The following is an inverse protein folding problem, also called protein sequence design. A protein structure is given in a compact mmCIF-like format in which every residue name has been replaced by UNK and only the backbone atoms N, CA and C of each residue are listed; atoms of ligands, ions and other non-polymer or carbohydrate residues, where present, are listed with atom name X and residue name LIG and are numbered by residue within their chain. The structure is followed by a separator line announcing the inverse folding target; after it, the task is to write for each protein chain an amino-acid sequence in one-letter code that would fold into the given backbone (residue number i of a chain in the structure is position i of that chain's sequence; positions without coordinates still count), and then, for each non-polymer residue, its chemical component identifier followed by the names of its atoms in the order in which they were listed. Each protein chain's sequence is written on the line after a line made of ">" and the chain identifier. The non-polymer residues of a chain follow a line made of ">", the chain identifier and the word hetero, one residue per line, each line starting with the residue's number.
data_IF_953535289332
#
_entry.id   IF_953535289332
#
_cell.length_a   1.000
_cell.length_b   1.000
_cell.length_c   1.000
_cell.angle_alpha   90.00
_cell.angle_beta   90.00
_cell.angle_gamma   90.00
#
_symmetry.space_group_name_H-M   'P 1'
#
loop_
_entity.id
_entity.type
_entity.pdbx_description
1 polymer ?
#
# COMPACT_ATOMS: atom_id res chain seq x y z
N UNK A 1 2.50 -18.43 -10.42
CA UNK A 1 2.42 -20.00 -10.53
C UNK A 1 3.08 -20.68 -11.35
N UNK A 2 3.86 -21.82 -10.82
CA UNK A 2 4.00 -22.84 -12.01
C UNK A 2 3.45 -23.91 -12.02
N UNK A 3 3.41 -24.59 -10.93
CA UNK A 3 2.35 -25.35 -10.59
C UNK A 3 1.31 -25.78 -9.93
N UNK A 4 0.79 -26.33 -9.48
CA UNK A 4 -0.64 -26.50 -7.84
C UNK A 4 -1.10 -28.16 -7.87
N UNK A 5 -1.24 -28.34 -7.06
CA UNK A 5 -1.69 -29.95 -6.76
C UNK A 5 -2.70 -29.59 -5.16
N UNK A 6 -3.75 -28.85 -5.80
CA UNK A 6 -4.49 -28.26 -4.65
C UNK A 6 -5.16 -29.45 -3.83
N UNK A 7 -4.92 -30.83 -4.12
CA UNK A 7 -5.75 -32.10 -3.48
C UNK A 7 -4.38 -32.22 -2.40
N UNK A 8 -3.69 -32.26 -2.97
CA UNK A 8 -2.35 -32.21 -1.21
C UNK A 8 -1.86 -31.32 -0.89
N UNK A 9 -2.30 -30.06 -1.50
CA UNK A 9 -2.14 -28.53 -0.90
C UNK A 9 -0.29 -27.82 -1.31
N UNK A 10 -0.49 -28.28 -2.83
CA UNK A 10 1.00 -27.75 -2.68
C UNK A 10 0.94 -26.90 -3.98
N UNK A 11 1.60 -25.81 -3.78
CA UNK A 11 2.00 -24.94 -4.60
C UNK A 11 3.31 -24.73 -5.49
N UNK A 12 4.09 -25.18 -6.03
CA UNK A 12 5.38 -24.44 -7.12
C UNK A 12 5.20 -23.35 -7.47
N UNK A 13 5.52 -22.31 -6.72
CA UNK A 13 5.93 -20.64 -7.19
C UNK A 13 7.42 -20.55 -8.04
N UNK A 14 7.39 -18.98 -8.83
CA UNK A 14 8.72 -18.76 -8.97
C UNK A 14 9.35 -18.25 -8.22
N UNK A 15 10.81 -18.53 -7.58
CA UNK A 15 11.55 -18.15 -6.72
C UNK A 15 11.56 -16.13 -6.93
N UNK A 16 11.29 -15.66 -6.42
CA UNK A 16 11.49 -14.03 -6.82
C UNK A 16 12.31 -13.45 -5.56
N UNK A 17 13.55 -14.21 -5.48
CA UNK A 17 14.60 -14.27 -4.55
C UNK A 17 13.95 -13.76 -2.45
N UNK A 18 15.22 -13.44 -2.02
CA UNK A 18 15.20 -13.31 -0.42
C UNK A 18 15.38 -12.13 0.19
N UNK A 19 15.56 -10.72 -0.78
CA UNK A 19 15.78 -9.37 -0.48
C UNK A 19 14.87 -8.84 -0.60
N UNK A 20 14.21 -7.94 0.52
CA UNK A 20 12.80 -6.90 0.03
C UNK A 20 13.64 -5.86 -0.37
N UNK A 21 12.62 -5.21 -0.26
CA UNK A 21 13.01 -3.18 -0.96
C UNK A 21 13.65 -2.54 0.05
N UNK A 22 13.18 -3.02 1.44
CA UNK A 22 13.79 -2.15 2.88
C UNK A 22 14.87 -2.61 3.04
N UNK A 23 15.76 -3.40 2.34
CA UNK A 23 17.54 -3.87 2.48
C UNK A 23 18.31 -3.07 1.79
N UNK A 24 17.77 -2.51 0.63
CA UNK A 24 18.05 -1.44 -0.54
C UNK A 24 18.15 -0.42 -0.12
N UNK A 25 17.63 0.03 1.18
CA UNK A 25 17.44 1.50 1.72
C UNK A 25 19.08 2.26 2.47
N UNK A 26 19.22 3.39 1.46
CA UNK A 26 21.02 3.87 2.23
C UNK A 26 21.92 3.46 1.45
N UNK A 27 21.74 2.36 0.56
CA UNK A 27 22.30 1.64 -0.20
C UNK A 27 22.71 2.32 -1.76
N UNK A 28 23.70 1.74 -2.45
CA UNK A 28 23.54 2.43 -3.96
C UNK A 28 22.40 2.38 -5.06
N UNK A 29 21.42 0.54 -4.20
CA UNK A 29 20.52 -0.21 -5.13
C UNK A 29 19.47 0.42 -4.91
N UNK A 30 19.41 1.83 -4.03
CA UNK A 30 17.97 2.35 -3.24
C UNK A 30 17.47 2.77 -4.23
N UNK A 31 17.78 3.75 -5.40
CA UNK A 31 16.83 4.54 -6.48
C UNK A 31 16.75 3.76 -7.31
N UNK A 32 17.40 2.57 -7.87
CA UNK A 32 16.81 1.65 -8.42
C UNK A 32 16.02 0.89 -8.54
N UNK A 33 15.94 0.44 -7.53
CA UNK A 33 14.76 -0.70 -7.07
C UNK A 33 13.63 0.08 -6.58
N UNK A 34 13.61 1.55 -6.06
CA UNK A 34 12.38 2.31 -5.61
C UNK A 34 11.85 2.47 -7.42
N UNK A 35 12.82 3.75 -8.53
CA UNK A 35 12.29 3.20 -9.38
C UNK A 35 11.55 2.34 -10.28
N UNK A 36 12.11 0.71 -10.04
CA UNK A 36 11.80 -0.74 -10.17
C UNK A 36 10.24 -0.43 -9.75
N UNK A 37 10.63 -0.26 -8.71
CA UNK A 37 9.19 -0.19 -7.95
C UNK A 37 7.40 0.12 -8.18
N UNK A 38 8.00 1.65 -9.04
CA UNK A 38 7.61 2.89 -9.30
C UNK A 38 6.82 2.49 -10.65
N UNK A 39 7.57 1.74 -11.36
CA UNK A 39 6.91 1.04 -12.34
C UNK A 39 6.63 -0.24 -12.54
N UNK A 40 6.62 -0.93 -11.47
CA UNK A 40 5.55 -2.52 -11.35
C UNK A 40 4.32 -1.68 -11.08
N UNK A 41 4.23 -0.81 -10.04
CA UNK A 41 3.14 0.00 -9.77
C UNK A 41 2.07 0.19 -10.54
N UNK A 42 3.05 1.10 -11.66
CA UNK A 42 2.02 1.47 -13.08
C UNK A 42 1.36 0.27 -13.63
N UNK A 43 2.04 -1.09 -13.60
CA UNK A 43 1.74 -2.13 -14.77
C UNK A 43 1.24 -2.64 -13.79
N UNK A 44 0.67 -2.49 -12.33
CA UNK A 44 -0.29 -3.16 -11.93
C UNK A 44 -1.56 -2.32 -11.51
N UNK A 45 -1.75 -1.35 -12.06
CA UNK A 45 -2.66 -0.40 -12.42
C UNK A 45 -3.42 -0.36 -13.31
N UNK A 46 -2.55 -0.97 -14.51
CA UNK A 46 -3.17 -1.58 -15.55
C UNK A 46 -3.99 -2.58 -15.67
N UNK A 47 -3.82 -3.41 -14.28
CA UNK A 47 -4.52 -4.63 -14.21
C UNK A 47 -6.16 -4.43 -14.02
N UNK A 48 -7.07 -5.22 -15.25
CA UNK A 48 -8.03 -5.53 -14.73
C UNK A 48 -9.24 -6.64 -15.11
N UNK A 49 -9.55 -7.24 -13.66
CA UNK A 49 -10.71 -8.24 -13.82
C UNK A 49 -11.81 -8.16 -13.25
N UNK A 50 -12.71 -8.68 -13.78
CA UNK A 50 -14.50 -9.02 -12.82
C UNK A 50 -14.11 -9.39 -11.56
N UNK A 51 -13.00 -10.55 -10.93
CA UNK A 51 -12.93 -11.09 -10.12
C UNK A 51 -12.18 -10.11 -8.93
N UNK A 52 -11.64 -8.95 -9.37
CA UNK A 52 -11.14 -7.92 -8.45
C UNK A 52 -12.23 -7.21 -7.66
N UNK A 53 -12.58 -7.36 -6.48
CA UNK A 53 -13.85 -7.04 -6.09
C UNK A 53 -13.34 -4.98 -5.74
N UNK A 54 -14.52 -4.14 -5.80
CA UNK A 54 -14.48 -2.79 -5.54
C UNK A 54 -14.01 -2.46 -4.23
N UNK A 55 -13.19 -1.55 -3.88
CA UNK A 55 -12.64 -0.46 -2.79
C UNK A 55 -13.79 0.23 -2.23
N UNK A 56 -14.95 -0.34 -2.05
CA UNK A 56 -15.92 0.44 -1.76
C UNK A 56 -15.63 1.70 -0.47
N UNK A 57 -16.67 2.69 -0.53
CA UNK A 57 -16.48 3.72 0.88
C UNK A 57 -16.46 2.86 1.94
N UNK A 58 -17.42 1.73 2.09
CA UNK A 58 -17.08 0.81 3.40
C UNK A 58 -16.39 0.52 4.12
N UNK A 59 -15.46 -0.45 3.06
CA UNK A 59 -14.47 -0.93 3.57
C UNK A 59 -13.46 -0.04 3.70
N UNK A 60 -13.08 1.27 2.87
CA UNK A 60 -12.16 2.04 2.92
C UNK A 60 -12.59 2.91 4.51
N UNK A 61 -13.69 2.79 5.11
CA UNK A 61 -13.87 3.36 6.25
C UNK A 61 -13.60 2.79 7.34
N UNK A 62 -13.83 1.14 6.97
CA UNK A 62 -13.07 0.11 8.19
C UNK A 62 -11.91 0.62 8.50
N UNK A 63 -10.88 0.54 7.53
CA UNK A 63 -9.40 0.81 7.61
C UNK A 63 -9.19 2.21 8.34
N UNK A 64 -10.19 3.09 8.20
CA UNK A 64 -9.58 4.83 8.78
C UNK A 64 -10.34 4.07 10.37
N UNK A 65 -11.47 3.60 10.38
CA UNK A 65 -12.09 2.85 12.06
C UNK A 65 -10.65 2.42 12.38
N UNK A 66 -10.08 1.61 12.10
CA UNK A 66 -8.80 0.70 12.72
C UNK A 66 -7.63 1.82 13.72
N UNK A 67 -7.39 2.74 12.77
CA UNK A 67 -6.86 3.93 13.17
C UNK A 67 -7.28 4.85 14.67
N UNK A 68 -8.58 5.11 14.59
CA UNK A 68 -9.14 4.98 15.91
C UNK A 68 -9.25 4.42 16.77
N UNK A 69 -9.42 2.80 16.66
CA UNK A 69 -9.51 1.93 17.78
C UNK A 69 -8.33 1.26 18.24
N UNK A 70 -7.52 1.13 16.93
CA UNK A 70 -6.28 0.31 17.98
C UNK A 70 -4.93 1.78 18.27
N UNK A 71 -4.68 2.81 17.49
CA UNK A 71 -4.24 3.59 17.71
C UNK A 71 -4.50 5.14 19.09
N UNK A 72 -5.49 5.54 18.41
CA UNK A 72 -6.53 6.29 19.37
C UNK A 72 -6.87 5.62 20.84
N UNK A 73 -7.65 4.45 20.81
CA UNK A 73 -8.21 3.91 22.05
C UNK A 73 -7.31 3.09 22.64
N UNK A 74 -6.73 2.02 21.75
CA UNK A 74 -6.03 0.84 22.70
C UNK A 74 -3.83 1.21 22.88
N UNK A 75 -3.75 2.03 21.72
CA UNK A 75 -2.06 2.28 22.08
C UNK A 75 -2.06 3.29 22.78
N UNK A 76 -2.80 4.76 22.66
CA UNK A 76 -2.94 5.63 23.47
C UNK A 76 -3.38 5.79 24.97
N UNK A 77 -4.51 5.21 24.92
CA UNK A 77 -5.06 4.95 25.87
C UNK A 77 -6.17 5.87 26.50
N UNK A 78 -6.16 6.04 27.59
CA UNK A 78 -6.54 7.47 28.32
C UNK A 78 -6.62 8.97 27.32
N UNK A 79 -5.75 9.31 27.27
CA UNK A 79 -4.91 10.50 26.03
C UNK A 79 -5.87 10.15 24.58
N UNK A 80 -5.47 9.27 24.26
CA UNK A 80 -6.22 9.16 22.81
C UNK A 80 -7.79 8.64 22.80
N UNK A 81 -8.55 8.18 23.97
CA UNK A 81 -9.60 8.31 23.87
C UNK A 81 -10.33 9.49 24.36
N UNK A 82 -9.91 10.45 25.33
CA UNK A 82 -10.11 12.07 25.52
C UNK A 82 -10.55 12.31 23.90
N UNK A 83 -9.08 12.32 22.91
CA UNK A 83 -9.08 12.95 21.79
C UNK A 83 -10.13 12.36 20.91
N UNK A 84 -10.76 11.20 20.51
CA UNK A 84 -11.52 10.43 19.96
C UNK A 84 -12.69 11.09 20.33
N UNK A 85 -13.25 11.21 22.01
CA UNK A 85 -14.31 11.42 22.09
C UNK A 85 -14.46 13.21 22.36
N UNK A 86 -13.92 13.99 22.74
CA UNK A 86 -13.81 15.19 22.24
C UNK A 86 -13.42 15.98 20.76
N UNK A 87 -12.59 15.46 20.40
CA UNK A 87 -12.26 15.21 18.85
C UNK A 87 -13.64 14.80 17.86
N UNK A 88 -14.82 14.02 18.18
CA UNK A 88 -15.51 13.24 17.48
C UNK A 88 -15.84 13.92 16.48
N UNK A 89 -16.66 15.14 16.07
CA UNK A 89 -16.85 15.78 15.13
C UNK A 89 -15.51 16.28 13.89
N UNK A 90 -14.50 16.60 14.66
CA UNK A 90 -13.21 16.37 13.42
C UNK A 90 -13.19 14.89 13.12
N UNK A 91 -13.06 14.41 13.68
CA UNK A 91 -12.66 12.65 13.42
C UNK A 91 -13.71 12.80 12.27
N UNK A 92 -14.92 12.56 12.44
CA UNK A 92 -16.06 12.49 11.42
C UNK A 92 -16.04 13.28 10.20
N UNK A 93 -15.46 14.47 10.22
CA UNK A 93 -15.30 15.40 9.50
C UNK A 93 -14.32 15.01 8.55
N UNK A 94 -12.37 14.87 8.66
CA UNK A 94 -11.99 14.55 8.71
C UNK A 94 -11.76 12.99 7.69
N UNK A 95 -12.58 12.07 8.58
CA UNK A 95 -12.71 10.42 7.86
C UNK A 95 -13.52 10.52 6.53
N UNK A 96 -14.93 12.03 6.55
CA UNK A 96 -15.55 12.03 5.41
C UNK A 96 -14.93 12.42 3.95
N UNK A 97 -14.42 13.56 4.54
CA UNK A 97 -13.02 14.40 3.46
C UNK A 97 -12.47 13.22 2.77
N UNK A 98 -11.57 12.24 3.59
CA UNK A 98 -10.35 11.33 3.01
C UNK A 98 -11.04 10.58 1.74
N UNK A 99 -12.23 9.93 2.56
CA UNK A 99 -13.25 9.15 2.01
C UNK A 99 -13.95 9.33 0.53
N UNK A 100 -13.85 10.93 0.62
CA UNK A 100 -14.72 11.55 -0.77
C UNK A 100 -13.49 11.70 -1.63
N UNK A 101 -12.46 11.89 -0.97
CA UNK A 101 -10.98 12.56 -1.56
C UNK A 101 -10.58 11.16 -2.26
N UNK A 102 -10.18 9.99 -1.59
CA UNK A 102 -10.18 8.68 -2.36
C UNK A 102 -11.14 7.94 -3.43
N UNK A 103 -12.44 8.50 -3.27
CA UNK A 103 -13.84 7.93 -4.17
C UNK A 103 -13.59 8.76 -5.50
N UNK A 104 -12.95 10.01 -5.39
CA UNK A 104 -12.72 11.00 -6.61
C UNK A 104 -11.77 10.33 -7.52
N UNK A 105 -10.65 9.69 -6.96
CA UNK A 105 -9.35 9.53 -7.80
C UNK A 105 -10.04 8.80 -8.81
N UNK A 106 -9.27 8.24 -9.69
CA UNK A 106 -8.97 7.23 -10.86
C UNK A 106 -9.13 5.91 -10.09
N UNK A 107 -9.98 5.24 -10.45
CA UNK A 107 -9.77 4.31 -9.74
C UNK A 107 -9.31 2.55 -10.53
N UNK A 108 -8.16 2.29 -9.95
CA UNK A 108 -7.43 1.13 -10.57
C UNK A 108 -7.13 0.00 -9.75
N UNK A 109 -6.23 -0.97 -9.95
CA UNK A 109 -6.02 -2.20 -9.37
C UNK A 109 -4.84 -1.21 -8.05
N UNK A 110 -4.94 -1.95 -6.72
CA UNK A 110 -5.02 -1.31 -5.73
C UNK A 110 -4.31 -2.58 -4.72
N UNK A 111 -2.97 -3.06 -4.61
CA UNK A 111 -2.32 -3.97 -3.72
C UNK A 111 -2.61 -4.28 -1.84
N UNK A 112 -3.41 -2.93 -1.60
CA UNK A 112 -3.23 -2.09 -0.36
C UNK A 112 -2.03 -2.43 0.70
N UNK A 113 -1.21 -3.32 0.24
CA UNK A 113 0.18 -3.52 1.14
C UNK A 113 1.17 -3.14 -0.06
N UNK A 114 1.39 -2.65 -0.32
CA UNK A 114 2.33 -1.86 -1.36
C UNK A 114 3.36 -1.11 -0.67
N UNK A 115 4.03 -2.30 0.08
CA UNK A 115 5.35 -1.40 1.10
C UNK A 115 6.31 -2.40 0.88
N UNK A 116 7.54 -2.03 1.41
CA UNK A 116 8.83 -2.15 1.24
C UNK A 116 9.20 -4.08 1.48
N UNK A 117 8.41 -4.54 2.23
CA UNK A 117 8.56 -5.86 2.60
C UNK A 117 8.02 -6.96 2.16
N UNK A 118 6.70 -6.33 0.97
CA UNK A 118 6.04 -7.09 0.03
C UNK A 118 6.96 -6.47 -1.61
N UNK A 119 7.60 -6.09 -1.31
CA UNK A 119 8.50 -5.80 -3.02
C UNK A 119 10.03 -6.89 -2.94
N UNK A 120 10.45 -7.90 -3.38
CA UNK A 120 11.42 -8.48 -3.51
C UNK A 120 12.34 -8.35 -4.53
N UNK A 121 13.64 -7.66 -4.14
CA UNK A 121 14.65 -7.07 -5.45
C UNK A 121 15.49 -8.10 -5.85
N UNK A 122 15.32 -8.59 -7.00
CA UNK A 122 16.41 -9.37 -7.49
C UNK A 122 17.22 -9.05 -8.52
N UNK A 123 18.52 -8.85 -9.32
CA UNK A 123 19.50 -8.52 -10.18
C UNK A 123 18.25 -7.71 -10.70
N UNK A 124 17.77 -6.58 -10.51
CA UNK A 124 16.78 -5.62 -11.08
C UNK A 124 15.74 -6.23 -11.68
N UNK A 125 15.33 -6.86 -11.24
CA UNK A 125 14.08 -7.39 -11.20
C UNK A 125 13.08 -7.30 -9.22
N UNK A 126 11.68 -6.93 -9.65
CA UNK A 126 11.53 -6.43 -8.57
C UNK A 126 10.21 -7.79 -9.10
N UNK A 127 9.70 -7.96 -8.01
CA UNK A 127 8.36 -9.50 -7.83
C UNK A 127 7.75 -8.61 -6.40
N UNK A 128 6.43 -8.79 -6.82
CA UNK A 128 5.49 -8.51 -5.39
C UNK A 128 4.70 -9.45 -5.30
N UNK A 129 4.76 -9.53 -4.33
CA UNK A 129 4.09 -10.75 -3.13
C UNK A 129 2.69 -10.29 -2.63
N UNK A 130 1.81 -11.14 -1.56
CA UNK A 130 0.77 -10.90 -0.70
C UNK A 130 -0.56 -9.91 -1.42
N UNK A 131 -0.44 -10.12 -2.90
CA UNK A 131 -1.32 -9.70 -3.47
C UNK A 131 -2.82 -10.08 -3.73
N UNK A 132 -3.58 -11.34 -2.87
CA UNK A 132 -4.42 -11.39 -2.73
C UNK A 132 -5.60 -10.64 -2.06
N UNK A 133 -5.10 -9.83 -1.55
CA UNK A 133 -6.23 -8.83 -0.65
C UNK A 133 -6.65 -7.35 -1.91
N UNK A 134 -5.94 -7.70 -3.26
CA UNK A 134 -5.68 -6.57 -4.06
C UNK A 134 -7.22 -6.19 -4.34
N UNK A 135 -7.70 -4.58 -4.58
CA UNK A 135 -8.93 -4.56 -5.15
C UNK A 135 -8.78 -3.02 -6.37
N UNK A 136 -10.16 -3.24 -7.00
CA UNK A 136 -10.30 -2.04 -7.61
C UNK A 136 -10.55 -0.65 -6.69
N UNK A 137 -9.30 0.43 -6.58
CA UNK A 137 -9.54 1.45 -6.01
C UNK A 137 -8.66 2.60 -6.28
N UNK A 138 -8.48 3.61 -5.16
CA UNK A 138 -7.64 4.81 -5.39
C UNK A 138 -6.33 4.48 -6.06
N UNK A 139 -6.12 5.21 -7.08
CA UNK A 139 -4.93 5.17 -7.79
C UNK A 139 -3.67 5.39 -7.09
N UNK A 140 -4.00 6.56 -6.26
CA UNK A 140 -2.72 6.99 -5.41
C UNK A 140 -2.75 5.74 -4.00
N UNK A 141 -3.80 5.35 -3.35
CA UNK A 141 -2.98 4.52 -2.52
C UNK A 141 -1.56 4.01 -2.31
N UNK A 142 -1.66 2.85 -3.05
CA UNK A 142 -0.23 2.19 -3.18
C UNK A 142 0.96 3.10 -3.18
N UNK A 143 1.13 4.23 -3.94
CA UNK A 143 1.83 5.06 -3.73
C UNK A 143 2.18 5.92 -2.49
N UNK A 144 1.26 5.93 -2.12
CA UNK A 144 1.44 6.60 -0.66
C UNK A 144 1.68 5.55 0.49
N UNK A 145 1.39 4.10 0.65
CA UNK A 145 1.96 3.23 1.26
C UNK A 145 3.47 3.11 0.68
N UNK A 146 3.52 2.86 -0.32
CA UNK A 146 5.12 2.90 -0.43
C UNK A 146 6.16 3.93 -0.04
N UNK A 147 5.68 5.45 -0.17
CA UNK A 147 6.25 6.32 0.08
C UNK A 147 6.34 6.98 1.35
N UNK A 148 5.40 6.30 2.40
CA UNK A 148 5.34 6.73 3.62
C UNK A 148 4.90 6.12 4.52
N UNK A 149 5.78 4.42 4.28
CA UNK A 149 6.39 3.12 4.83
C UNK A 149 6.24 3.60 5.98
N UNK A 150 5.78 2.63 7.06
CA UNK A 150 6.04 2.36 8.18
C UNK A 150 7.49 1.93 9.08
N UNK A 151 8.26 1.38 8.19
CA UNK A 151 9.59 0.67 8.17
C UNK A 151 10.41 1.67 8.00
N UNK A 152 10.34 2.05 6.62
CA UNK A 152 11.37 3.30 6.48
C UNK A 152 10.90 4.90 6.22
N UNK A 153 11.43 5.64 6.49
CA UNK A 153 10.99 7.43 6.72
C UNK A 153 11.72 8.10 5.46
N UNK A 154 11.19 8.45 3.97
CA UNK A 154 12.45 8.94 3.20
C UNK A 154 11.81 10.49 3.65
N UNK A 155 12.73 11.35 3.19
CA UNK A 155 12.67 13.09 3.31
C UNK A 155 11.37 13.19 2.77
N UNK A 156 11.23 14.38 2.85
CA UNK A 156 10.11 15.05 1.77
C UNK A 156 10.74 14.98 0.44
N UNK A 157 12.00 15.49 -0.28
CA UNK A 157 12.38 15.69 -1.12
C UNK A 157 12.29 14.48 -1.87
N UNK A 158 12.79 13.07 -1.55
CA UNK A 158 12.85 12.14 -1.89
C UNK A 158 11.08 11.94 -2.24
N UNK A 159 10.72 11.63 -1.09
CA UNK A 159 9.06 11.88 -1.78
C UNK A 159 8.77 12.60 -3.05
N UNK A 160 8.84 13.77 -2.83
CA UNK A 160 8.83 14.54 -4.16
C UNK A 160 9.38 14.58 -5.30
N UNK A 161 10.12 13.62 -5.13
CA UNK A 161 10.65 13.06 -6.43
C UNK A 161 10.36 11.84 -6.71
N UNK A 162 10.04 11.05 -6.26
CA UNK A 162 9.54 9.30 -6.63
C UNK A 162 7.89 9.51 -6.58
N UNK A 163 7.25 10.69 -6.26
CA UNK A 163 6.01 10.49 -6.56
C UNK A 163 5.67 11.46 -7.87
N UNK A 164 6.50 12.70 -8.27
CA UNK A 164 6.89 12.75 -9.22
C UNK A 164 7.42 12.29 -10.08
N UNK A 165 7.86 11.08 -10.61
CA UNK A 165 8.32 9.84 -11.10
C UNK A 165 6.98 8.99 -11.08
N UNK A 166 6.00 8.53 -10.31
CA UNK A 166 4.77 7.97 -10.83
C UNK A 166 3.67 9.11 -11.55
N UNK A 167 3.59 10.67 -11.25
CA UNK A 167 2.76 10.90 -12.15
C UNK A 167 2.86 11.41 -13.12
N UNK A 168 3.92 11.39 -13.37
CA UNK A 168 4.59 11.37 -15.37
C UNK A 168 5.00 9.72 -16.19
N UNK A 169 3.97 8.82 -15.40
CA UNK A 169 4.36 7.81 -16.08
C UNK A 169 2.76 7.21 -16.39
#
# INVERSE_FOLDING_TARGET
>A
ILATDLSRGFVLMTDLGAIDLAQTYGTTTEQPALTAAISVLVQLQEVTSEHIPAYDRARLALEFDLFEEWLLRKFLGSPGVAVATSGANTLTTVKALCLDTMLEQPQTCVHRDYHCRNLLFNQNQLGVVDFQDALIGPGLYDIASLLRDCYYRHNEAQVDHYLGLFLHR
#
